data_IF_274253145405
#
_entry.id   IF_274253145405
#
_cell.length_a   1.000
_cell.length_b   1.000
_cell.length_c   1.000
_cell.angle_alpha   90.00
_cell.angle_beta   90.00
_cell.angle_gamma   90.00
#
_symmetry.space_group_name_H-M   'P 1'
#
loop_
_entity.id
_entity.type
_entity.pdbx_description
1 polymer ?
#
# COMPACT_ATOMS: atom_id res chain seq x y z
N UNK A 1 2.19 -5.47 -27.57
CA UNK A 1 2.95 -6.47 -27.23
C UNK A 1 3.82 -5.84 -26.41
N UNK A 2 3.93 -4.06 -26.41
CA UNK A 2 5.16 -3.90 -25.21
C UNK A 2 3.82 -3.12 -23.68
N UNK A 3 2.94 -3.04 -23.84
CA UNK A 3 1.90 -2.70 -23.03
C UNK A 3 1.37 -4.11 -21.95
N UNK A 4 1.60 -5.35 -22.82
CA UNK A 4 1.25 -6.77 -22.19
C UNK A 4 2.39 -7.14 -21.66
N UNK A 5 3.44 -6.75 -21.87
CA UNK A 5 5.20 -7.23 -21.49
C UNK A 5 5.10 -5.92 -19.87
N UNK A 6 4.77 -4.92 -20.16
CA UNK A 6 4.81 -4.12 -18.92
C UNK A 6 3.82 -4.14 -17.39
N UNK A 7 2.87 -5.00 -18.41
CA UNK A 7 1.81 -5.59 -16.97
C UNK A 7 2.32 -6.73 -16.12
N UNK A 8 3.07 -7.73 -17.23
CA UNK A 8 3.81 -9.24 -16.58
C UNK A 8 4.50 -8.57 -15.45
N UNK A 9 5.52 -6.96 -15.50
CA UNK A 9 5.84 -6.41 -14.39
C UNK A 9 5.72 -6.03 -13.65
N UNK A 10 4.54 -4.91 -13.52
CA UNK A 10 3.83 -4.26 -12.45
C UNK A 10 2.85 -5.07 -11.95
N UNK A 11 2.19 -6.37 -11.85
CA UNK A 11 1.67 -7.47 -11.17
C UNK A 11 2.03 -7.93 -10.23
N UNK A 12 3.33 -8.54 -10.81
CA UNK A 12 4.28 -8.95 -9.07
C UNK A 12 4.48 -8.07 -7.99
N UNK A 13 5.07 -6.76 -8.90
CA UNK A 13 5.86 -5.87 -8.06
C UNK A 13 4.67 -5.22 -7.00
N UNK A 14 3.04 -4.78 -7.45
CA UNK A 14 2.16 -4.55 -6.69
C UNK A 14 1.52 -5.92 -5.97
N UNK A 15 1.87 -7.44 -6.60
CA UNK A 15 1.68 -8.73 -5.34
C UNK A 15 2.77 -8.25 -3.86
N UNK A 16 3.87 -7.72 -4.30
CA UNK A 16 5.01 -8.22 -3.26
C UNK A 16 4.82 -7.04 -2.50
N UNK A 17 4.51 -5.75 -3.06
CA UNK A 17 4.20 -4.49 -2.25
C UNK A 17 3.21 -4.64 -1.20
N UNK A 18 1.97 -5.11 -1.48
CA UNK A 18 0.75 -5.34 -1.28
C UNK A 18 0.88 -6.56 -0.01
N UNK A 19 1.52 -7.34 -0.40
CA UNK A 19 2.00 -8.56 0.30
C UNK A 19 2.86 -7.98 2.04
N UNK A 20 4.13 -7.41 1.50
CA UNK A 20 4.97 -7.07 2.30
C UNK A 20 4.22 -6.12 3.15
N UNK A 21 3.42 -4.95 3.23
CA UNK A 21 2.61 -3.57 3.71
C UNK A 21 1.49 -4.62 4.45
N UNK A 22 0.82 -5.45 4.37
CA UNK A 22 -0.36 -6.23 4.66
C UNK A 22 0.67 -6.99 5.79
N UNK A 23 1.89 -7.87 5.88
CA UNK A 23 3.01 -8.41 7.07
C UNK A 23 2.92 -7.77 7.48
N UNK A 24 3.58 -6.17 7.49
CA UNK A 24 4.11 -5.55 8.14
C UNK A 24 3.20 -4.97 9.26
N UNK A 25 1.76 -4.74 9.17
CA UNK A 25 0.70 -4.21 10.03
C UNK A 25 0.26 -5.39 10.88
N UNK A 26 0.18 -6.74 10.17
CA UNK A 26 -0.16 -7.63 11.34
C UNK A 26 1.03 -8.04 12.28
N UNK A 27 2.35 -8.08 11.49
CA UNK A 27 3.77 -8.08 12.55
C UNK A 27 3.73 -6.99 13.49
N UNK A 28 3.38 -6.46 13.01
CA UNK A 28 3.59 -4.81 14.13
C UNK A 28 2.41 -4.95 15.68
N UNK A 29 1.44 -5.30 14.72
CA UNK A 29 -0.09 -5.93 15.82
C UNK A 29 0.43 -6.96 16.63
N UNK A 30 0.90 -7.98 16.30
CA UNK A 30 1.33 -9.68 17.27
C UNK A 30 2.53 -8.94 18.41
N UNK A 31 3.16 -8.02 17.68
CA UNK A 31 4.24 -7.32 18.50
C UNK A 31 4.02 -6.10 19.57
N UNK A 32 2.72 -5.83 19.26
CA UNK A 32 1.80 -5.05 20.38
C UNK A 32 0.41 -5.74 21.04
N UNK A 33 1.17 -7.53 21.12
CA UNK A 33 -0.25 -7.88 21.67
C UNK A 33 -1.30 -8.56 20.94
N UNK A 34 -1.56 -8.30 20.11
CA UNK A 34 -2.66 -8.80 19.11
C UNK A 34 -2.55 -10.05 18.37
N UNK A 35 -2.77 -11.13 18.80
CA UNK A 35 -2.52 -12.28 18.01
C UNK A 35 -3.73 -12.50 17.15
N UNK A 36 -4.27 -11.78 16.62
CA UNK A 36 -5.62 -12.08 15.14
C UNK A 36 -4.86 -12.00 14.36
N UNK A 37 -3.63 -11.65 13.77
CA UNK A 37 -3.47 -11.58 12.40
C UNK A 37 -2.84 -13.54 12.43
N UNK A 38 -2.11 -13.99 13.56
CA UNK A 38 -1.58 -14.78 13.91
C UNK A 38 -2.62 -15.72 13.66
N UNK A 39 -3.65 -16.15 14.50
CA UNK A 39 -4.13 -16.95 14.95
C UNK A 39 -5.41 -17.00 13.01
N UNK A 40 -5.23 -16.03 12.77
CA UNK A 40 -6.47 -15.95 11.76
C UNK A 40 -5.25 -16.76 10.53
N UNK A 41 -4.38 -17.25 10.44
CA UNK A 41 -3.37 -17.38 9.31
C UNK A 41 -2.83 -16.49 8.55
N UNK A 42 -3.01 -15.22 8.66
CA UNK A 42 -2.70 -14.40 7.73
C UNK A 42 -1.56 -13.42 7.78
N UNK A 43 -0.52 -13.79 8.97
CA UNK A 43 0.46 -13.43 9.58
C UNK A 43 2.02 -13.71 8.48
N UNK A 44 1.39 -14.36 7.37
CA UNK A 44 2.50 -14.95 6.32
C UNK A 44 2.32 -13.95 5.12
N UNK A 45 3.95 -14.30 4.32
CA UNK A 45 3.74 -13.97 2.58
C UNK A 45 3.51 -14.84 1.59
N UNK A 46 2.50 -15.66 1.75
CA UNK A 46 1.92 -16.73 0.52
C UNK A 46 0.40 -15.49 -0.11
N UNK A 47 0.85 -15.31 -1.26
CA UNK A 47 -0.38 -13.97 -1.83
C UNK A 47 -1.77 -14.81 -2.22
N UNK A 48 -1.88 -16.07 -1.72
CA UNK A 48 -3.29 -16.84 -2.14
C UNK A 48 -4.27 -15.87 -0.80
N UNK A 49 -3.36 -16.42 0.55
CA UNK A 49 -4.00 -15.58 1.46
C UNK A 49 -4.17 -14.02 1.59
N UNK A 50 -3.87 -13.15 0.67
CA UNK A 50 -3.99 -11.80 0.93
C UNK A 50 -5.16 -11.13 -0.42
N UNK A 51 -5.30 -12.65 -1.59
CA UNK A 51 -6.45 -11.95 -2.09
C UNK A 51 -7.51 -11.81 -2.25
N UNK A 52 -8.35 -11.07 -2.08
CA UNK A 52 -9.95 -10.58 -2.19
C UNK A 52 -10.59 -10.62 -3.79
N UNK A 53 -11.20 -11.84 -4.28
CA UNK A 53 -11.53 -12.20 -5.11
C UNK A 53 -12.62 -11.05 -5.81
N UNK A 54 -12.96 -10.29 -4.95
CA UNK A 54 -13.87 -9.23 -5.68
C UNK A 54 -13.15 -7.64 -5.60
N UNK A 55 -12.50 -7.73 -4.55
CA UNK A 55 -11.21 -6.22 -4.92
C UNK A 55 -10.13 -6.18 -5.99
N UNK A 56 -9.36 -7.64 -5.74
CA UNK A 56 -7.96 -7.81 -6.42
C UNK A 56 -8.21 -8.06 -7.40
N UNK A 57 -9.79 -8.76 -7.93
CA UNK A 57 -9.25 -9.68 -9.32
C UNK A 57 -10.73 -8.44 -10.09
N UNK A 58 -12.19 -9.01 -9.53
CA UNK A 58 -13.23 -8.15 -10.43
C UNK A 58 -13.17 -7.27 -10.58
N UNK A 59 -12.96 -5.86 -9.53
CA UNK A 59 -13.35 -4.53 -9.67
C UNK A 59 -12.14 -3.88 -10.47
N UNK A 60 -11.16 -4.43 -10.12
CA UNK A 60 -9.50 -3.74 -11.16
C UNK A 60 -9.83 -4.29 -12.61
N UNK A 61 -10.85 -5.79 -12.94
CA UNK A 61 -11.25 -5.64 -14.62
C UNK A 61 -11.97 -5.04 -15.03
N UNK A 62 -12.98 -4.83 -14.44
CA UNK A 62 -14.21 -4.40 -14.44
C UNK A 62 -13.81 -2.71 -14.89
N UNK A 63 -13.42 -2.01 -13.96
CA UNK A 63 -12.74 -0.98 -14.32
C UNK A 63 -12.04 -0.75 -15.52
N UNK A 64 -11.32 -1.58 -15.99
CA UNK A 64 -10.05 -1.47 -17.16
C UNK A 64 -11.39 -1.55 -18.25
N UNK A 65 -12.05 -2.39 -18.32
CA UNK A 65 -13.09 -2.66 -19.36
C UNK A 65 -13.87 -1.46 -19.93
N UNK A 66 -14.65 -0.60 -18.45
CA UNK A 66 -15.34 0.31 -18.41
C UNK A 66 -14.29 1.74 -18.66
N UNK A 67 -13.26 1.70 -18.28
CA UNK A 67 -12.18 3.06 -18.40
C UNK A 67 -11.83 2.56 -20.08
N UNK A 68 -12.01 2.01 -20.92
CA UNK A 68 -11.73 1.69 -21.54
C UNK A 68 -9.55 1.94 -21.32
N UNK A 69 -9.35 0.74 -20.29
CA UNK A 69 -7.70 0.72 -19.90
C UNK A 69 -7.53 2.37 -19.27
N UNK A 70 -8.27 3.11 -19.02
CA UNK A 70 -7.63 3.84 -18.61
C UNK A 70 -7.41 4.23 -17.13
N UNK A 71 -8.42 3.67 -16.11
CA UNK A 71 -8.06 3.81 -15.00
C UNK A 71 -8.76 2.47 -14.53
N UNK A 72 -7.80 1.53 -13.07
CA UNK A 72 -8.35 0.92 -12.66
C UNK A 72 -7.83 0.90 -11.08
N UNK A 73 -8.99 0.57 -10.12
CA UNK A 73 -8.56 0.40 -8.76
C UNK A 73 -8.93 -0.90 -8.33
N UNK A 74 -8.26 -1.37 -6.59
CA UNK A 74 -8.75 -2.09 -6.17
C UNK A 74 -8.06 -2.77 -5.03
N UNK A 75 -8.62 -3.37 -4.20
CA UNK A 75 -8.07 -3.78 -2.50
C UNK A 75 -7.59 -5.37 -2.82
N UNK A 76 -6.68 -5.17 -1.93
CA UNK A 76 -5.95 -6.40 -1.52
C UNK A 76 -6.83 -7.15 -0.27
N UNK A 77 -7.11 -8.42 0.32
CA UNK A 77 -8.06 -8.97 1.54
C UNK A 77 -7.21 -7.92 2.84
N UNK A 78 -7.86 -7.23 3.78
CA UNK A 78 -6.52 -6.77 4.74
C UNK A 78 -6.21 -7.89 5.88
N UNK A 79 -4.90 -7.65 6.47
CA UNK A 79 -5.07 -8.34 7.39
C UNK A 79 -5.64 -8.49 8.68
N UNK A 80 -6.54 -8.86 9.51
CA UNK A 80 -7.29 -8.52 10.88
C UNK A 80 -6.49 -8.10 11.43
N UNK A 81 -6.58 -7.13 12.07
CA UNK A 81 -6.45 -6.19 13.74
C UNK A 81 -6.96 -5.99 14.71
N UNK A 82 -7.12 -6.64 15.27
CA UNK A 82 -8.07 -6.27 16.87
C UNK A 82 -7.39 -4.90 17.82
N UNK A 83 -7.80 -3.61 17.66
CA UNK A 83 -6.79 -2.27 17.80
C UNK A 83 -7.31 -2.66 19.77
N UNK A 84 -7.89 -2.88 19.85
CA UNK A 84 -8.77 -3.13 21.31
C UNK A 84 -7.82 -4.21 22.37
N UNK A 85 -7.09 -4.60 21.38
CA UNK A 85 -6.02 -5.79 22.25
C UNK A 85 -4.92 -5.13 22.31
N UNK A 86 -4.31 -3.78 22.01
CA UNK A 86 -3.42 -3.38 22.67
C UNK A 86 -3.38 -2.95 23.91
N UNK A 87 -1.99 -2.91 24.64
CA UNK A 87 -2.12 -2.09 25.76
C UNK A 87 -2.24 -0.43 25.94
N UNK A 88 -2.14 0.28 24.97
CA UNK A 88 -2.20 1.42 24.26
C UNK A 88 -2.63 1.56 23.35
N UNK A 89 -4.31 1.80 23.39
CA UNK A 89 -4.61 2.10 21.98
C UNK A 89 -4.27 3.25 21.27
N UNK A 90 -3.90 3.74 21.26
CA UNK A 90 -3.29 5.19 20.82
C UNK A 90 -1.90 4.95 20.14
N UNK A 91 -0.87 4.63 20.56
CA UNK A 91 0.29 3.93 20.50
C UNK A 91 0.19 3.10 19.44
N UNK A 92 -0.77 2.39 19.98
CA UNK A 92 -0.83 1.04 19.17
C UNK A 92 -1.39 1.28 17.57
N UNK A 93 -2.33 1.79 17.71
CA UNK A 93 -2.85 2.80 16.34
C UNK A 93 -1.77 3.04 15.51
N UNK A 94 -1.26 4.41 15.79
CA UNK A 94 -0.07 4.65 15.05
C UNK A 94 1.15 3.75 15.03
N UNK A 95 1.46 2.79 15.85
CA UNK A 95 2.55 2.05 15.39
C UNK A 95 2.21 1.29 14.14
N UNK A 96 0.97 0.36 14.40
CA UNK A 96 0.68 -0.71 13.21
C UNK A 96 -0.18 0.03 12.14
N UNK A 97 -0.16 1.52 11.76
CA UNK A 97 -0.38 2.10 11.01
C UNK A 97 0.58 2.28 10.24
N UNK A 98 1.69 3.05 11.03
CA UNK A 98 2.67 3.72 9.70
C UNK A 98 3.83 1.98 9.74
N UNK A 99 3.62 0.89 9.82
CA UNK A 99 4.53 -0.06 9.51
C UNK A 99 4.17 -0.33 8.36
N UNK A 100 2.78 -0.31 7.63
CA UNK A 100 3.22 -0.94 6.46
C UNK A 100 3.29 0.26 5.31
N UNK A 101 3.05 1.94 5.32
CA UNK A 101 3.57 2.69 4.85
C UNK A 101 5.32 2.73 5.05
N UNK A 102 5.79 2.14 5.79
CA UNK A 102 7.13 2.18 6.27
C UNK A 102 7.82 1.37 5.75
N UNK A 103 7.32 -0.17 5.68
CA UNK A 103 7.60 -1.05 5.30
C UNK A 103 7.82 -0.82 3.52
N UNK A 104 6.69 -0.48 2.78
CA UNK A 104 6.99 0.01 1.82
C UNK A 104 7.92 0.73 1.15
N UNK A 105 8.22 2.17 1.92
CA UNK A 105 9.46 3.08 1.79
C UNK A 105 10.60 2.38 2.35
N UNK A 106 10.53 1.26 2.86
CA UNK A 106 11.75 0.74 3.01
C UNK A 106 11.75 -0.29 1.96
N UNK A 107 10.76 -0.61 1.81
CA UNK A 107 11.03 -1.54 0.02
C UNK A 107 11.72 -0.79 -0.83
N UNK A 108 11.52 0.21 -1.26
CA UNK A 108 11.82 0.95 -2.11
C UNK A 108 13.18 1.47 -2.30
N UNK A 109 13.39 1.76 -1.08
CA UNK A 109 15.15 2.50 -0.71
C UNK A 109 15.76 0.90 -1.18
N UNK A 110 15.59 -0.50 -0.64
CA UNK A 110 16.08 -1.29 -0.90
C UNK A 110 16.31 -1.53 -2.56
N UNK A 111 15.19 -1.47 -3.44
CA UNK A 111 15.37 -1.32 -5.05
C UNK A 111 15.89 -0.10 -5.16
N UNK A 112 15.80 0.99 -4.87
CA UNK A 112 16.83 2.12 -4.94
C UNK A 112 18.20 1.80 -5.29
N UNK A 113 18.58 1.21 -4.01
CA UNK A 113 20.38 1.06 -3.49
C UNK A 113 20.56 -0.58 -5.28
N UNK A 114 19.69 -1.30 -4.57
CA UNK A 114 19.56 -2.23 -6.19
C UNK A 114 20.04 -1.65 -7.72
N UNK A 115 18.59 -1.14 -7.84
CA UNK A 115 19.05 -0.44 -9.11
C UNK A 115 20.33 0.63 -9.26
N UNK A 116 20.55 1.41 -8.11
CA UNK A 116 22.04 2.30 -8.04
C UNK A 116 22.98 1.53 -8.26
N UNK A 117 23.43 0.45 -7.75
CA UNK A 117 24.71 0.07 -7.72
C UNK A 117 24.56 -1.25 -8.29
N UNK A 118 23.58 -2.06 -8.60
CA UNK A 118 24.18 -3.15 -9.71
C UNK A 118 23.24 -3.52 -10.99
N UNK A 119 22.15 -2.24 -11.38
CA UNK A 119 21.61 -2.62 -13.05
C UNK A 119 22.48 -1.06 -13.25
N UNK A 120 22.26 0.14 -13.20
CA UNK A 120 22.86 1.11 -13.51
C UNK A 120 23.87 1.45 -14.26
N UNK A 121 25.05 1.02 -13.02
CA UNK A 121 25.98 0.93 -13.55
C UNK A 121 26.99 -0.18 -14.89
N UNK A 122 26.04 -1.07 -15.16
CA UNK A 122 26.07 -1.82 -16.13
C UNK A 122 25.59 -2.17 -17.45
N UNK A 123 26.03 -1.60 -18.36
CA UNK A 123 25.35 -1.31 -19.87
C UNK A 123 24.65 -2.59 -20.21
N UNK A 124 24.95 -3.73 -19.60
CA UNK A 124 24.07 -5.32 -20.30
C UNK A 124 22.70 -5.07 -19.54
N UNK A 125 22.68 -4.56 -18.18
CA UNK A 125 21.21 -4.64 -17.69
C UNK A 125 20.48 -3.41 -18.09
N UNK A 126 21.23 -2.28 -18.95
CA UNK A 126 19.84 -1.07 -19.50
C UNK A 126 18.89 -1.79 -20.65
N UNK A 127 17.81 -1.37 -20.66
CA UNK A 127 16.28 -1.74 -20.90
C UNK A 127 16.40 -3.21 -20.96
N UNK A 128 17.01 -3.85 -19.70
CA UNK A 128 16.79 -5.06 -19.57
C UNK A 128 15.39 -4.94 -19.05
N UNK A 129 14.78 -6.65 -18.11
CA UNK A 129 13.84 -6.98 -17.46
C UNK A 129 14.53 -6.34 -16.26
N UNK A 130 15.60 -6.68 -15.61
CA UNK A 130 16.07 -6.69 -14.45
C UNK A 130 15.57 -5.01 -14.28
N UNK A 131 16.03 -4.15 -14.85
CA UNK A 131 15.89 -2.76 -14.92
C UNK A 131 14.53 -2.56 -14.61
N UNK A 132 13.87 -3.01 -15.38
CA UNK A 132 11.87 -2.63 -15.63
C UNK A 132 11.56 -3.00 -13.90
N UNK A 133 11.87 -3.93 -13.35
CA UNK A 133 11.23 -4.46 -12.32
C UNK A 133 12.04 -4.11 -10.80
N UNK A 134 13.34 -3.46 -11.33
CA UNK A 134 13.63 -2.51 -10.15
C UNK A 134 13.14 -1.24 -9.89
N UNK A 135 13.08 -0.61 -10.72
CA UNK A 135 12.38 0.69 -11.16
C UNK A 135 11.09 0.52 -10.79
N UNK A 136 10.00 -0.50 -11.01
CA UNK A 136 8.82 -0.40 -10.67
C UNK A 136 8.63 -0.80 -9.47
N UNK A 137 9.84 -1.51 -8.88
CA UNK A 137 9.43 -1.71 -7.16
C UNK A 137 9.60 -0.55 -6.42
N UNK A 138 10.34 0.35 -6.88
CA UNK A 138 10.67 1.77 -6.57
C UNK A 138 9.31 2.72 -6.84
N UNK A 139 9.08 3.01 -7.48
CA UNK A 139 7.67 3.57 -7.87
C UNK A 139 6.44 3.18 -6.73
N UNK A 140 6.70 1.84 -6.90
CA UNK A 140 5.18 1.41 -6.58
C UNK A 140 4.86 1.48 -5.30
N UNK A 141 6.09 1.02 -4.48
CA UNK A 141 6.59 0.81 -3.26
C UNK A 141 6.24 2.65 -2.66
N UNK A 142 6.84 3.08 -3.63
CA UNK A 142 6.21 4.88 -3.00
C UNK A 142 5.20 5.02 -3.25
N UNK A 143 4.04 5.13 -4.72
CA UNK A 143 3.16 5.22 -4.57
C UNK A 143 2.14 4.65 -3.18
N UNK A 144 2.25 3.33 -3.17
CA UNK A 144 1.94 2.94 -2.26
C UNK A 144 1.80 3.48 -0.91
N UNK A 145 3.26 3.74 0.00
CA UNK A 145 3.61 4.36 1.22
C UNK A 145 3.26 5.74 1.09
N UNK A 146 2.82 6.59 -0.12
CA UNK A 146 2.40 7.76 0.14
C UNK A 146 0.62 8.04 0.01
N UNK A 147 0.28 7.25 -0.86
CA UNK A 147 -1.36 6.63 -0.64
C UNK A 147 -1.62 6.45 0.14
N UNK A 148 -0.68 5.40 1.16
CA UNK A 148 -1.72 5.08 2.35
C UNK A 148 -1.30 6.26 3.90
N UNK A 149 -0.50 6.88 3.45
CA UNK A 149 -0.38 8.13 4.69
C UNK A 149 -1.21 9.39 4.55
N UNK A 150 -2.60 9.32 3.48
CA UNK A 150 -3.60 10.20 3.11
C UNK A 150 -4.20 10.04 4.51
N UNK A 151 -4.68 11.46 5.08
CA UNK A 151 -5.58 10.81 6.27
C UNK A 151 -7.02 11.18 5.71
N UNK A 152 -7.47 10.12 5.43
CA UNK A 152 -8.42 9.86 4.40
C UNK A 152 -9.10 8.32 5.08
N UNK A 153 -10.28 7.83 5.80
CA UNK A 153 -10.79 6.35 5.75
C UNK A 153 -11.17 5.66 4.40
N UNK A 154 -10.43 4.39 4.33
CA UNK A 154 -9.95 3.63 5.58
C UNK A 154 -8.42 3.43 5.48
N UNK A 155 -7.67 4.26 4.64
CA UNK A 155 -6.17 4.70 4.87
C UNK A 155 -5.84 4.64 6.01
N UNK A 156 -4.47 4.03 6.12
CA UNK A 156 -3.56 4.59 7.86
C UNK A 156 -3.16 5.72 7.89
N UNK A 157 -3.10 6.18 7.38
CA UNK A 157 -2.93 7.73 7.40
C UNK A 157 -4.01 8.24 8.42
N UNK A 158 -5.23 8.35 7.85
CA UNK A 158 -6.18 8.18 9.20
C UNK A 158 -6.31 7.85 10.59
N UNK A 159 -6.10 6.17 10.77
CA UNK A 159 -5.19 6.12 11.74
C UNK A 159 -4.39 6.40 12.33
N UNK A 160 -3.89 6.98 12.15
CA UNK A 160 -2.10 7.67 12.21
C UNK A 160 -3.03 9.20 12.79
N UNK A 161 -3.10 9.69 12.34
CA UNK A 161 -4.42 10.86 13.14
C UNK A 161 -5.51 10.47 14.23
N UNK A 162 -6.11 9.68 14.07
CA UNK A 162 -7.01 9.19 15.49
C UNK A 162 -6.10 8.55 16.64
N UNK A 163 -4.80 8.10 15.98
CA UNK A 163 -3.76 7.97 17.61
C UNK A 163 -3.53 9.33 17.85
N UNK A 164 -3.56 10.38 17.13
CA UNK A 164 -2.68 11.48 17.74
C UNK A 164 -3.68 12.49 18.45
N UNK A 165 -4.63 12.87 17.80
CA UNK A 165 -5.25 13.94 17.76
C UNK A 165 -6.96 13.52 18.65
N UNK A 166 -7.60 12.01 18.73
CA UNK A 166 -8.68 12.08 19.55
C UNK A 166 -8.17 11.37 20.71
N UNK A 167 -9.28 11.56 21.51
CA UNK A 167 -8.99 11.48 23.31
C UNK A 167 -9.80 9.64 22.96
N UNK A 168 -10.82 9.50 22.42
CA UNK A 168 -11.52 7.64 22.46
C UNK A 168 -11.05 7.87 20.95
N UNK A 169 -10.10 6.97 20.16
CA UNK A 169 -9.79 6.91 19.75
C UNK A 169 -11.25 5.46 18.74
N UNK A 170 -11.21 4.57 19.72
CA UNK A 170 -12.40 3.53 19.41
C UNK A 170 -14.06 3.77 19.01
N UNK A 171 -14.32 5.20 19.63
CA UNK A 171 -15.44 5.63 18.84
C UNK A 171 -15.90 5.75 17.35
N UNK A 172 -14.47 5.88 16.77
CA UNK A 172 -14.55 6.08 15.58
C UNK A 172 -14.61 5.06 14.43
N UNK A 173 -13.31 4.17 15.75
CA UNK A 173 -13.14 2.63 14.99
C UNK A 173 -14.25 1.61 15.03
N UNK A 174 -15.05 1.94 15.97
CA UNK A 174 -15.90 0.79 15.97
C UNK A 174 -17.40 1.18 15.22
N UNK A 175 -16.85 2.75 14.39
CA UNK A 175 -18.68 2.93 13.17
C UNK A 175 -18.17 2.41 12.32
N UNK A 176 -18.67 1.42 11.89
CA UNK A 176 -17.80 1.04 9.98
C UNK A 176 -18.64 2.45 8.80
N UNK A 177 -19.36 3.03 9.23
CA UNK A 177 -20.05 4.21 8.95
C UNK A 177 -18.63 5.37 8.24
N UNK A 178 -17.86 5.24 9.10
CA UNK A 178 -16.85 6.14 8.43
C UNK A 178 -15.95 5.78 7.65
N UNK A 179 -15.65 4.44 8.14
CA UNK A 179 -14.94 3.51 6.81
C UNK A 179 -15.39 4.00 5.38
N UNK A 180 -16.79 3.60 5.46
CA UNK A 180 -17.94 3.58 4.60
C UNK A 180 -17.74 4.76 3.25
N UNK A 181 -18.08 6.21 4.17
CA UNK A 181 -17.95 7.50 3.85
C UNK A 181 -16.46 7.77 3.41
N UNK A 182 -15.57 7.61 4.11
CA UNK A 182 -14.13 7.90 4.04
C UNK A 182 -13.95 7.22 2.25
N UNK A 183 -14.31 5.60 2.13
CA UNK A 183 -13.56 5.13 0.67
C UNK A 183 -15.15 6.22 0.03
N UNK A 184 -16.29 6.63 -0.09
CA UNK A 184 -16.81 7.12 -1.07
C UNK A 184 -16.01 8.56 -1.33
N UNK A 185 -15.60 9.40 -0.52
CA UNK A 185 -14.72 10.69 -0.50
C UNK A 185 -13.52 10.26 -1.54
N UNK A 186 -13.22 9.13 -1.51
CA UNK A 186 -11.46 8.79 -1.55
C UNK A 186 -11.67 8.96 -3.19
N UNK A 187 -12.82 7.69 -3.87
CA UNK A 187 -13.46 7.23 -4.76
C UNK A 187 -13.56 8.63 -5.62
N UNK A 188 -14.51 9.43 -4.69
CA UNK A 188 -14.65 11.27 -5.65
C UNK A 188 -13.52 11.88 -5.81
N UNK A 189 -12.41 11.51 -4.69
CA UNK A 189 -11.79 12.48 -5.23
C UNK A 189 -10.28 12.08 -5.85
N UNK A 190 -10.32 10.65 -5.99
CA UNK A 190 -9.37 9.94 -7.41
C UNK A 190 -10.50 10.30 -8.94
N UNK A 191 -11.62 10.19 -8.62
CA UNK A 191 -12.39 10.33 -10.20
C UNK A 191 -12.28 11.86 -11.03
N UNK A 192 -11.54 12.74 -9.72
CA UNK A 192 -11.70 13.64 -10.27
C UNK A 192 -10.18 13.98 -10.44
N UNK A 193 -9.16 13.69 -10.34
CA UNK A 193 -7.95 13.67 -10.17
C UNK A 193 -7.55 14.57 -9.12
N UNK A 194 -7.75 14.64 -8.04
CA UNK A 194 -7.39 15.36 -6.63
C UNK A 194 -6.38 14.63 -5.84
N UNK A 195 -6.62 14.00 -5.61
CA UNK A 195 -5.47 12.93 -4.86
C UNK A 195 -4.07 12.64 -5.88
N UNK A 196 -4.19 12.72 -7.39
CA UNK A 196 -2.76 12.83 -8.09
C UNK A 196 -2.13 14.14 -8.14
N UNK A 197 -3.37 15.34 -7.96
CA UNK A 197 -2.40 16.58 -8.04
C UNK A 197 -1.98 16.52 -7.00
N UNK A 198 -2.25 16.28 -5.62
CA UNK A 198 -1.88 16.22 -4.41
C UNK A 198 -0.28 15.59 -4.39
N UNK A 199 -0.41 14.05 -4.46
CA UNK A 199 0.60 12.83 -4.67
C UNK A 199 1.58 13.47 -5.71
N UNK A 200 1.02 14.08 -6.62
CA UNK A 200 2.11 13.86 -7.75
C UNK A 200 3.76 14.56 -7.36
N UNK A 201 3.21 15.56 -6.58
CA UNK A 201 4.59 16.47 -6.44
C UNK A 201 6.03 15.47 -5.47
N UNK A 202 4.82 15.11 -4.34
CA UNK A 202 5.77 14.36 -3.24
C UNK A 202 6.51 13.28 -3.99
N UNK A 203 5.21 12.40 -4.75
CA UNK A 203 6.30 11.33 -5.86
C UNK A 203 7.60 11.65 -6.84
N UNK A 204 7.26 12.28 -7.33
CA UNK A 204 8.01 12.96 -8.05
C UNK A 204 9.46 13.12 -7.67
N UNK A 205 9.36 14.13 -6.59
CA UNK A 205 10.41 14.51 -5.65
C UNK A 205 11.05 13.00 -4.56
N UNK A 206 10.40 12.70 -4.40
CA UNK A 206 10.73 11.31 -4.09
C UNK A 206 11.15 10.25 -5.00
N UNK A 207 10.30 9.80 -6.05
CA UNK A 207 11.54 9.00 -6.98
C UNK A 207 12.38 9.78 -7.72
N UNK A 208 12.57 11.26 -8.03
CA UNK A 208 14.37 11.91 -8.40
C UNK A 208 15.19 11.22 -6.81
N UNK A 209 14.91 11.44 -5.71
CA UNK A 209 15.70 10.99 -4.81
C UNK A 209 16.37 9.68 -4.79
N UNK A 210 15.46 8.90 -5.37
CA UNK A 210 15.40 7.40 -5.09
C UNK A 210 16.66 6.93 -6.28
N UNK A 211 16.23 7.35 -7.44
CA UNK A 211 16.38 6.87 -8.68
C UNK A 211 17.32 7.97 -9.57
N UNK A 212 18.16 8.74 -9.13
CA UNK A 212 18.77 9.78 -9.66
C UNK A 212 19.86 10.63 -8.52
#
# INVERSE_FOLDING_TARGET
MKKLLELLFILPTIIIAVIIHEYAHGWAAYKLGDETPKRSGRLTLDPLKHIDPIGTILVPILLLITSNFTFTFGWAKPVPVNFLRFRNLRKGLILVSLAGPLSNLLLALVFALIYRFLVFPFPAFSSSYLEFFTRYMVIINSVLAIFNLIPIPPLDGSKILYGIFLKYPQDVLMNPKIDMYGMIILVILLFFGVIGKIISPILTWLIYLLLW
#
